data_IF_083314981168
#
_entry.id   IF_083314981168
#
_cell.length_a   1.000
_cell.length_b   1.000
_cell.length_c   1.000
_cell.angle_alpha   90.00
_cell.angle_beta   90.00
_cell.angle_gamma   90.00
#
_symmetry.space_group_name_H-M   'P 1'
#
loop_
_entity.id
_entity.type
_entity.pdbx_description
1 polymer ?
#
# COMPACT_ATOMS: atom_id res chain seq x y z
N UNK A 1 -62.85 -2.91 -2.67
CA UNK A 1 -63.70 -2.03 -3.29
C UNK A 1 -63.07 -0.85 -2.80
N UNK A 2 -64.07 -0.37 -4.08
CA UNK A 2 -63.46 1.17 -3.93
C UNK A 2 -63.74 2.01 -3.01
N UNK A 3 -63.19 3.24 -2.38
CA UNK A 3 -63.14 4.36 -3.01
C UNK A 3 -62.10 5.48 -2.27
N UNK A 4 -60.90 5.63 -2.91
CA UNK A 4 -60.98 7.65 -3.22
C UNK A 4 -61.28 8.57 -2.49
N UNK A 5 -60.12 8.87 -2.51
CA UNK A 5 -59.46 11.17 -2.80
C UNK A 5 -59.73 11.76 -1.69
N UNK A 6 -59.28 12.52 -1.27
CA UNK A 6 -59.15 14.01 -0.83
C UNK A 6 -57.79 14.81 -0.69
N UNK A 7 -57.05 15.79 -1.26
CA UNK A 7 -56.25 15.92 -1.26
C UNK A 7 -57.00 17.90 -0.15
N UNK A 8 -55.73 18.27 0.61
CA UNK A 8 -56.09 19.73 0.77
C UNK A 8 -55.06 20.33 0.88
N UNK A 9 -54.49 21.00 -0.25
CA UNK A 9 -53.41 21.89 -0.27
C UNK A 9 -53.61 23.12 0.94
N UNK A 10 -52.78 23.44 1.99
CA UNK A 10 -52.52 24.81 2.65
C UNK A 10 -51.22 25.24 2.51
N UNK A 11 -51.25 26.18 1.73
CA UNK A 11 -50.38 27.17 1.73
C UNK A 11 -50.22 28.15 2.95
N UNK A 12 -49.42 28.20 3.97
CA UNK A 12 -49.49 29.45 5.10
C UNK A 12 -47.87 30.32 5.14
N UNK A 13 -48.18 31.81 4.94
CA UNK A 13 -46.90 31.84 4.40
C UNK A 13 -45.81 32.51 5.97
N UNK A 14 -44.99 32.99 5.55
CA UNK A 14 -43.96 33.09 6.86
C UNK A 14 -44.29 33.72 8.16
N UNK A 15 -43.95 34.11 8.95
CA UNK A 15 -43.64 35.22 10.31
C UNK A 15 -42.23 34.74 10.13
N UNK A 16 -41.37 36.32 9.73
CA UNK A 16 -39.81 36.02 10.20
C UNK A 16 -39.43 36.64 12.14
N UNK A 17 -38.70 35.57 12.79
CA UNK A 17 -38.69 36.38 14.03
C UNK A 17 -37.33 35.78 14.36
N UNK A 18 -36.52 37.36 14.54
CA UNK A 18 -35.41 37.23 14.64
C UNK A 18 -34.81 37.46 15.72
N UNK A 19 -33.83 36.55 16.38
CA UNK A 19 -33.04 36.96 17.48
C UNK A 19 -31.82 36.29 17.28
N UNK A 20 -30.60 36.72 17.44
CA UNK A 20 -29.65 37.01 18.12
C UNK A 20 -28.28 35.93 19.01
N UNK A 21 -27.59 36.32 18.74
CA UNK A 21 -26.02 35.44 19.37
C UNK A 21 -25.94 34.38 19.05
N UNK A 22 -25.27 33.90 18.23
CA UNK A 22 -23.80 33.72 18.41
C UNK A 22 -22.93 32.94 16.85
N UNK A 23 -22.05 34.00 16.55
CA UNK A 23 -21.22 33.61 15.63
C UNK A 23 -20.12 32.87 15.80
N UNK A 24 -20.66 31.16 15.03
CA UNK A 24 -20.22 30.19 15.19
C UNK A 24 -20.15 29.90 13.21
N UNK A 25 -19.16 30.34 12.88
CA UNK A 25 -18.97 30.11 11.53
C UNK A 25 -18.82 28.90 10.96
N UNK A 26 -19.94 28.28 10.91
CA UNK A 26 -19.84 26.81 10.18
C UNK A 26 -19.95 27.51 8.50
N UNK A 27 -18.63 27.20 8.30
CA UNK A 27 -18.22 27.35 6.84
C UNK A 27 -18.49 25.99 6.66
N UNK A 28 -19.84 25.51 6.29
CA UNK A 28 -20.33 24.93 4.83
C UNK A 28 -19.12 25.25 3.57
N UNK A 29 -18.74 23.74 3.29
CA UNK A 29 -17.67 24.68 1.94
C UNK A 29 -18.55 24.44 0.82
N UNK A 30 -18.90 25.98 0.61
CA UNK A 30 -19.08 27.11 -0.88
C UNK A 30 -17.48 27.55 -1.13
N UNK A 31 -17.60 26.45 -1.79
CA UNK A 31 -16.74 26.47 -2.79
C UNK A 31 -16.56 28.07 -3.56
N UNK A 32 -15.52 28.97 -2.78
CA UNK A 32 -15.17 30.61 -3.18
C UNK A 32 -14.83 30.06 -4.98
N UNK A 33 -15.41 31.03 -5.74
CA UNK A 33 -15.05 31.83 -6.87
C UNK A 33 -13.69 32.03 -6.99
N UNK A 34 -12.97 31.70 -6.29
CA UNK A 34 -11.16 32.23 -6.31
C UNK A 34 -10.62 31.09 -6.03
N UNK A 35 -11.14 29.53 -5.79
CA UNK A 35 -10.47 28.24 -5.02
C UNK A 35 -9.45 27.22 -5.72
N UNK A 36 -8.78 27.05 -5.61
CA UNK A 36 -7.92 26.52 -6.29
C UNK A 36 -8.23 24.93 -5.95
N UNK A 37 -7.73 23.76 -6.98
CA UNK A 37 -8.15 22.32 -5.94
C UNK A 37 -6.14 21.87 -5.77
N UNK A 38 -6.31 21.04 -4.90
CA UNK A 38 -4.93 20.27 -5.13
C UNK A 38 -5.23 18.95 -4.88
N UNK A 39 -4.41 17.74 -5.26
CA UNK A 39 -4.01 16.48 -4.89
C UNK A 39 -2.81 16.46 -4.61
N UNK A 40 -2.57 15.46 -3.58
CA UNK A 40 -1.13 14.62 -3.15
C UNK A 40 -0.94 13.73 -3.54
N UNK A 41 0.03 13.12 -3.99
CA UNK A 41 0.14 11.41 -4.43
C UNK A 41 1.73 11.48 -3.36
N UNK A 42 1.93 10.34 -3.17
CA UNK A 42 3.11 9.43 -2.75
C UNK A 42 3.49 8.83 -3.47
N UNK A 43 4.69 8.88 -4.49
CA UNK A 43 5.73 8.25 -5.47
C UNK A 43 6.59 8.06 -5.38
N UNK A 44 7.02 7.96 -4.00
CA UNK A 44 8.04 7.51 -3.67
C UNK A 44 8.53 6.45 -2.87
N UNK A 45 9.02 5.31 -3.50
CA UNK A 45 9.11 3.64 -3.52
C UNK A 45 9.66 3.35 -1.98
N UNK A 46 10.73 3.93 -1.53
CA UNK A 46 11.46 3.87 -0.44
C UNK A 46 11.54 4.56 0.63
N UNK A 47 10.77 5.56 0.63
CA UNK A 47 10.25 6.62 1.37
C UNK A 47 9.01 5.83 2.63
N UNK A 48 9.76 6.84 3.81
CA UNK A 48 8.30 6.15 5.38
C UNK A 48 7.05 6.79 4.77
N UNK A 49 6.27 6.47 5.92
CA UNK A 49 5.19 7.13 5.77
C UNK A 49 5.58 8.87 5.98
N UNK A 50 4.61 9.39 5.25
CA UNK A 50 4.81 11.17 5.20
C UNK A 50 3.35 11.68 5.60
N UNK A 51 3.59 12.73 6.19
CA UNK A 51 2.47 13.72 6.76
C UNK A 51 2.83 15.38 6.07
N UNK A 52 1.26 15.49 5.28
CA UNK A 52 1.66 16.70 4.20
C UNK A 52 0.96 17.96 5.32
N UNK A 53 2.14 18.72 4.89
CA UNK A 53 1.52 20.34 5.94
C UNK A 53 1.49 21.26 4.45
N UNK A 54 0.39 22.35 4.90
CA UNK A 54 0.04 23.45 4.10
C UNK A 54 -0.14 24.41 5.00
N UNK A 55 0.55 25.58 4.96
CA UNK A 55 0.91 26.58 5.62
C UNK A 55 1.20 26.15 7.03
N UNK A 56 2.08 25.26 7.24
CA UNK A 56 2.59 24.78 8.45
C UNK A 56 1.60 24.13 9.00
N UNK A 57 0.05 24.07 9.14
CA UNK A 57 -0.93 23.02 9.39
C UNK A 57 -0.66 20.95 8.76
N UNK A 58 -0.45 20.34 9.47
CA UNK A 58 -1.02 18.88 8.75
C UNK A 58 -2.23 18.88 7.91
N UNK A 59 -2.37 19.06 6.95
CA UNK A 59 -3.46 18.86 5.95
C UNK A 59 -4.48 17.76 6.60
N UNK A 60 -5.83 17.76 6.70
CA UNK A 60 -6.50 16.01 7.34
C UNK A 60 -6.67 15.29 6.65
N UNK A 61 -6.64 13.92 7.24
CA UNK A 61 -6.42 12.96 6.46
C UNK A 61 -4.97 12.39 5.88
N UNK A 62 -3.60 13.24 6.03
CA UNK A 62 -2.35 13.45 5.20
C UNK A 62 -1.93 13.39 6.20
N UNK A 63 -1.88 12.74 7.26
CA UNK A 63 -0.86 12.52 8.76
C UNK A 63 0.04 11.22 8.86
N UNK A 64 -0.45 10.39 7.68
CA UNK A 64 0.19 9.45 7.36
C UNK A 64 -0.26 8.91 6.24
N UNK A 65 0.20 9.47 4.99
CA UNK A 65 0.12 9.15 3.65
C UNK A 65 1.55 7.87 3.43
N UNK A 66 0.80 6.58 2.91
CA UNK A 66 1.72 5.53 2.39
C UNK A 66 2.55 5.75 0.95
N UNK A 67 3.22 4.90 0.34
CA UNK A 67 3.73 5.01 -0.63
C UNK A 67 2.12 4.45 -2.04
N UNK A 68 2.18 4.51 -2.85
CA UNK A 68 0.79 4.25 -3.66
C UNK A 68 -0.36 4.84 -3.07
N UNK A 69 -0.17 5.90 -2.41
CA UNK A 69 -1.56 6.65 -1.61
C UNK A 69 -1.35 7.99 -2.07
N UNK A 70 -2.72 8.48 -2.05
CA UNK A 70 -3.15 9.88 -2.28
C UNK A 70 -4.22 10.53 -1.37
N UNK A 71 -4.52 11.96 -2.31
CA UNK A 71 -5.78 12.78 -1.65
C UNK A 71 -7.14 12.56 -3.00
N UNK A 72 -7.78 12.87 -2.28
CA UNK A 72 -8.65 13.07 -3.44
C UNK A 72 -8.69 14.56 -3.53
N UNK A 73 -9.45 14.98 -4.20
CA UNK A 73 -8.76 16.87 -4.98
C UNK A 73 -9.18 17.77 -3.71
N UNK A 74 -8.85 18.17 -3.08
CA UNK A 74 -9.24 19.18 -1.78
C UNK A 74 -9.14 20.87 -2.48
N UNK A 75 -9.84 21.30 -1.80
CA UNK A 75 -9.92 23.16 -2.41
C UNK A 75 -8.80 23.44 -1.13
N UNK A 76 -8.27 24.72 -2.06
CA UNK A 76 -7.33 25.28 -1.40
C UNK A 76 -7.37 26.72 -2.53
N UNK A 77 -7.68 27.79 -1.08
CA UNK A 77 -7.45 29.63 -1.48
C UNK A 77 -6.77 29.51 -2.42
N UNK A 78 -6.80 30.17 -3.86
CA UNK A 78 -5.92 30.53 -4.88
C UNK A 78 -4.87 31.99 -4.04
N UNK A 79 -3.54 31.68 -4.33
CA UNK A 79 -2.57 32.86 -3.84
C UNK A 79 -1.27 31.76 -3.73
N UNK A 80 -0.76 32.30 -2.52
CA UNK A 80 0.53 31.78 -2.16
C UNK A 80 0.96 31.04 -1.11
N UNK A 81 1.50 29.78 -1.36
CA UNK A 81 0.97 29.06 -0.30
C UNK A 81 2.41 28.20 0.28
N UNK A 82 2.92 27.72 1.21
CA UNK A 82 3.84 26.61 1.73
C UNK A 82 3.58 25.36 1.92
N UNK A 83 4.05 24.27 0.80
CA UNK A 83 3.88 23.12 0.81
C UNK A 83 5.19 22.44 1.57
N UNK A 84 5.16 21.14 2.72
CA UNK A 84 5.54 20.45 3.21
C UNK A 84 5.37 19.55 3.16
N UNK A 85 6.16 17.94 3.02
CA UNK A 85 6.04 17.12 2.94
C UNK A 85 7.29 16.32 4.10
N UNK A 86 6.95 16.09 5.10
CA UNK A 86 7.37 15.57 6.28
C UNK A 86 7.49 14.16 6.59
N UNK A 87 8.68 13.57 6.74
CA UNK A 87 8.77 11.98 7.00
C UNK A 87 8.83 11.68 8.45
N UNK A 88 8.12 10.48 8.27
CA UNK A 88 7.92 9.60 9.83
C UNK A 88 8.80 8.82 9.97
N UNK A 89 9.55 8.83 11.10
CA UNK A 89 11.05 7.93 11.30
C UNK A 89 10.80 6.91 12.45
N UNK A 90 11.66 5.72 12.50
CA UNK A 90 11.39 5.12 13.67
C UNK A 90 11.01 5.92 14.76
N UNK A 91 11.01 4.91 16.13
CA UNK A 91 10.88 6.17 17.38
C UNK A 91 9.68 7.14 17.21
N UNK A 92 8.74 7.28 16.51
CA UNK A 92 8.59 9.09 16.39
C UNK A 92 9.02 9.69 15.97
N UNK A 93 10.28 10.12 15.56
CA UNK A 93 10.73 10.92 14.98
C UNK A 93 10.24 11.41 13.45
N UNK A 94 10.67 12.86 12.73
CA UNK A 94 10.30 13.21 12.21
C UNK A 94 11.16 13.94 11.05
N UNK A 95 11.63 14.78 10.10
CA UNK A 95 12.05 15.04 9.36
C UNK A 95 11.74 15.82 7.76
N UNK A 96 11.93 16.97 7.57
CA UNK A 96 10.75 18.06 6.36
C UNK A 96 12.14 17.35 5.43
N UNK A 97 11.23 16.31 3.94
CA UNK A 97 11.70 15.69 3.12
C UNK A 97 11.89 17.23 1.95
N UNK A 98 10.50 17.29 2.01
CA UNK A 98 9.98 18.19 0.78
C UNK A 98 9.75 19.80 1.49
N UNK A 99 10.19 20.67 0.90
CA UNK A 99 10.03 22.25 1.34
C UNK A 99 9.73 22.90 0.14
N UNK A 100 8.61 23.22 -0.27
CA UNK A 100 8.22 24.38 -1.17
C UNK A 100 7.58 25.61 -0.86
N UNK A 101 8.44 26.49 -0.73
CA UNK A 101 7.69 27.76 0.55
C UNK A 101 7.23 28.88 -1.06
N UNK A 102 6.23 29.01 -0.90
CA UNK A 102 5.01 30.52 -1.55
C UNK A 102 4.85 29.53 -3.07
N UNK A 103 4.53 28.72 -3.20
CA UNK A 103 3.97 27.69 -4.70
C UNK A 103 3.00 28.38 -4.61
N UNK A 104 2.10 29.37 -6.04
CA UNK A 104 1.35 30.12 -6.22
C UNK A 104 0.36 29.23 -7.14
N UNK A 105 -0.47 28.98 -6.31
CA UNK A 105 -1.75 28.31 -6.86
C UNK A 105 -3.17 29.24 -7.43
N UNK A 106 -3.41 29.15 -8.94
CA UNK A 106 -4.02 30.41 -9.46
C UNK A 106 -5.60 29.20 -9.48
N UNK A 107 -6.35 30.98 -9.32
CA UNK A 107 -7.91 30.02 -9.23
C UNK A 107 -8.31 28.95 -10.84
N UNK A 108 -9.82 28.36 -10.55
CA UNK A 108 -9.79 27.94 -11.70
C UNK A 108 -8.76 26.60 -12.09
N UNK A 109 -7.94 26.33 -11.37
CA UNK A 109 -6.83 25.51 -11.52
C UNK A 109 -6.84 24.47 -10.62
N UNK A 110 -6.33 23.14 -10.96
CA UNK A 110 -5.85 22.40 -10.38
C UNK A 110 -4.98 21.66 -10.32
N UNK A 111 -4.11 21.24 -9.27
CA UNK A 111 -2.68 20.97 -9.22
C UNK A 111 -2.51 19.49 -8.44
N UNK A 112 -1.52 18.86 -9.23
CA UNK A 112 -1.28 17.77 -8.90
C UNK A 112 0.20 17.36 -8.17
N UNK A 113 0.23 17.25 -6.92
CA UNK A 113 1.57 17.22 -6.33
C UNK A 113 2.38 15.75 -6.11
N UNK A 114 3.34 15.49 -6.63
CA UNK A 114 3.98 14.33 -6.03
C UNK A 114 5.39 14.30 -5.04
N UNK A 115 5.44 13.49 -4.60
CA UNK A 115 6.59 13.20 -4.30
C UNK A 115 7.27 12.28 -4.90
N UNK A 116 7.96 12.36 -5.95
CA UNK A 116 8.80 11.71 -6.46
C UNK A 116 10.52 10.98 -6.13
N UNK A 117 10.86 10.40 -6.80
CA UNK A 117 12.57 9.72 -6.79
C UNK A 117 12.43 8.78 -5.57
N UNK A 118 13.70 8.34 -4.90
CA UNK A 118 14.05 7.82 -3.90
C UNK A 118 14.14 8.49 -2.86
N UNK A 119 13.99 8.53 -1.64
CA UNK A 119 14.05 9.09 -0.17
C UNK A 119 15.50 10.39 0.01
N UNK A 120 16.28 9.70 -0.78
CA UNK A 120 17.86 10.20 -0.71
C UNK A 120 17.93 11.36 -1.73
N UNK A 121 16.64 11.41 -2.55
CA UNK A 121 16.79 12.56 -3.39
C UNK A 121 15.58 12.76 -3.74
N UNK A 122 14.33 12.94 -3.21
CA UNK A 122 12.79 12.61 -2.93
C UNK A 122 13.19 14.37 -3.03
N UNK A 123 11.92 14.24 -4.71
CA UNK A 123 11.50 15.91 -5.37
C UNK A 123 9.91 15.95 -5.17
N UNK A 124 9.41 17.28 -5.35
CA UNK A 124 8.40 17.38 -5.68
C UNK A 124 7.78 17.53 -7.50
N UNK A 125 7.23 16.92 -7.53
CA UNK A 125 6.68 17.56 -9.23
C UNK A 125 5.07 17.97 -8.98
N UNK A 126 5.22 19.14 -9.65
CA UNK A 126 3.43 19.70 -9.35
C UNK A 126 3.41 19.81 -10.87
N UNK A 127 2.23 19.30 -11.34
CA UNK A 127 1.37 19.40 -12.65
C UNK A 127 0.25 20.43 -12.09
N UNK A 128 -0.21 21.17 -13.60
CA UNK A 128 -1.33 21.75 -13.52
C UNK A 128 -2.01 21.78 -14.79
N UNK A 129 -3.49 22.20 -14.14
CA UNK A 129 -4.19 22.30 -15.23
C UNK A 129 -5.94 23.25 -15.18
N UNK A 130 -6.57 23.41 -15.88
CA UNK A 130 -7.84 23.83 -15.50
C UNK A 130 -8.58 23.05 -14.84
N UNK A 131 -9.41 23.57 -13.96
CA UNK A 131 -10.27 22.54 -13.09
C UNK A 131 -11.62 21.92 -14.04
N UNK A 132 -11.92 22.77 -15.02
CA UNK A 132 -12.84 22.34 -15.98
C UNK A 132 -12.48 21.17 -16.44
N UNK A 133 -12.82 19.73 -16.18
CA UNK A 133 -13.55 18.58 -16.46
C UNK A 133 -13.55 17.86 -17.82
N UNK A 134 -13.44 17.12 -18.56
CA UNK A 134 -14.46 16.64 -19.48
C UNK A 134 -15.91 16.71 -19.98
N UNK A 135 -16.20 16.76 -21.32
CA UNK A 135 -17.74 16.16 -21.18
C UNK A 135 -18.41 14.93 -20.58
N UNK A 136 -19.16 14.77 -20.46
CA UNK A 136 -20.19 13.59 -19.98
C UNK A 136 -20.19 12.53 -21.03
N UNK A 137 -19.49 12.86 -22.15
CA UNK A 137 -19.16 12.14 -23.26
C UNK A 137 -17.63 11.56 -23.60
N UNK A 138 -16.74 11.92 -22.99
CA UNK A 138 -15.52 12.25 -22.92
C UNK A 138 -15.04 11.52 -21.41
N UNK A 139 -13.38 10.88 -21.80
CA UNK A 139 -12.63 11.12 -20.75
C UNK A 139 -11.34 11.67 -20.72
N UNK A 140 -11.04 12.49 -20.08
CA UNK A 140 -9.77 12.99 -20.29
C UNK A 140 -8.88 12.12 -19.27
N UNK A 141 -6.94 12.36 -19.56
CA UNK A 141 -6.47 11.18 -18.72
C UNK A 141 -4.84 11.98 -19.07
N UNK A 142 -4.32 12.51 -17.78
CA UNK A 142 -3.45 12.87 -17.78
C UNK A 142 -2.02 11.91 -17.14
N UNK A 143 -0.63 12.09 -17.23
CA UNK A 143 -0.08 11.04 -17.15
C UNK A 143 1.25 11.47 -16.16
N UNK A 144 1.71 10.62 -15.57
CA UNK A 144 3.00 10.95 -15.18
C UNK A 144 3.86 9.70 -14.82
N UNK A 145 5.08 10.16 -15.57
CA UNK A 145 5.99 9.14 -15.13
C UNK A 145 6.75 9.19 -14.54
N UNK A 146 6.37 8.16 -13.06
CA UNK A 146 7.12 8.99 -11.45
C UNK A 146 8.21 7.74 -11.18
N UNK A 147 8.62 6.78 -12.12
CA UNK A 147 9.16 6.05 -11.83
C UNK A 147 10.68 6.01 -12.00
N UNK A 148 11.88 6.36 -11.33
CA UNK A 148 13.06 7.27 -11.56
C UNK A 148 13.93 6.15 -12.51
N UNK A 149 13.76 4.02 -11.79
CA UNK A 149 14.54 3.65 -12.20
C UNK A 149 14.16 2.86 -14.06
N UNK A 150 12.88 3.44 -14.53
CA UNK A 150 12.44 3.19 -15.68
C UNK A 150 12.96 4.20 -16.56
N UNK A 151 13.37 3.60 -18.06
CA UNK A 151 13.37 4.69 -19.41
C UNK A 151 11.93 4.94 -19.65
N UNK A 152 12.31 6.24 -20.83
CA UNK A 152 11.31 6.55 -21.25
C UNK A 152 10.52 6.17 -22.06
N UNK A 153 9.06 5.71 -21.57
CA UNK A 153 7.99 4.66 -22.32
C UNK A 153 7.06 4.77 -22.98
N UNK A 154 6.80 4.33 -24.31
CA UNK A 154 5.35 4.93 -25.08
C UNK A 154 3.86 4.28 -23.87
N UNK A 155 3.27 5.17 -24.29
CA UNK A 155 1.80 4.64 -23.90
C UNK A 155 0.88 4.17 -24.88
N UNK A 156 -0.20 3.58 -24.68
CA UNK A 156 -0.77 3.00 -25.94
C UNK A 156 -2.19 2.95 -24.67
N UNK A 157 -2.80 3.72 -25.03
CA UNK A 157 -4.68 3.58 -25.29
C UNK A 157 -5.18 3.15 -26.50
N UNK A 158 -5.46 1.74 -26.39
CA UNK A 158 -6.24 1.24 -27.53
C UNK A 158 -7.37 0.12 -27.20
N UNK A 159 -8.37 -0.04 -27.84
CA UNK A 159 -9.02 -0.48 -27.96
C UNK A 159 -8.53 -2.37 -28.19
N UNK A 160 -7.89 -2.19 -29.50
CA UNK A 160 -7.26 -3.26 -30.01
C UNK A 160 -6.58 -4.61 -29.37
N UNK A 161 -6.63 -6.09 -28.99
CA UNK A 161 -5.55 -6.91 -28.45
C UNK A 161 -4.14 -6.93 -28.93
N UNK A 162 -3.59 -6.62 -29.87
CA UNK A 162 -2.59 -6.30 -30.14
C UNK A 162 -2.27 -4.41 -29.97
N UNK A 163 -1.26 -4.32 -29.91
CA UNK A 163 -0.20 -2.79 -30.34
C UNK A 163 0.58 -2.72 -31.21
N UNK A 164 0.84 -4.28 -31.83
CA UNK A 164 1.91 -4.11 -33.42
C UNK A 164 1.72 -3.26 -34.06
N UNK A 165 0.22 -2.74 -34.50
CA UNK A 165 -0.18 -2.03 -35.45
C UNK A 165 -0.54 -0.35 -34.88
N UNK A 166 -0.02 -0.40 -33.73
CA UNK A 166 -0.90 0.90 -33.41
C UNK A 166 0.18 1.95 -32.81
N UNK A 167 -0.26 3.15 -33.01
CA UNK A 167 0.70 4.46 -32.27
C UNK A 167 0.44 4.62 -31.19
N UNK A 168 1.32 4.99 -30.34
CA UNK A 168 0.69 5.33 -28.77
C UNK A 168 0.34 6.52 -28.81
N UNK A 169 -0.44 6.58 -27.86
CA UNK A 169 -1.47 8.07 -27.67
C UNK A 169 -0.58 8.61 -27.13
N UNK A 170 0.95 8.60 -26.13
CA UNK A 170 1.95 9.50 -25.72
C UNK A 170 3.29 8.63 -25.65
N UNK A 171 4.34 9.31 -26.69
CA UNK A 171 5.73 8.69 -27.10
C UNK A 171 6.56 8.84 -26.50
N UNK A 172 7.27 8.62 -25.87
CA UNK A 172 8.54 9.17 -24.86
C UNK A 172 8.48 9.59 -24.13
N UNK A 173 7.30 9.12 -23.02
CA UNK A 173 7.28 10.15 -21.78
C UNK A 173 8.68 10.00 -20.90
N UNK A 174 9.48 11.07 -21.07
CA UNK A 174 10.49 10.85 -19.98
C UNK A 174 9.71 10.53 -17.97
N UNK A 175 10.84 10.65 -17.03
CA UNK A 175 10.84 10.07 -16.13
C UNK A 175 10.58 11.97 -15.40
N UNK A 176 9.26 11.97 -14.83
CA UNK A 176 8.80 13.51 -14.47
C UNK A 176 8.19 14.58 -15.26
N UNK A 177 8.35 14.43 -16.45
CA UNK A 177 8.02 15.36 -17.56
C UNK A 177 6.90 15.39 -17.84
N UNK A 178 6.52 16.94 -17.61
CA UNK A 178 4.84 17.24 -17.91
C UNK A 178 5.11 17.41 -19.48
N UNK A 179 4.16 16.39 -20.37
CA UNK A 179 4.41 16.55 -21.81
C UNK A 179 3.40 17.37 -22.51
N UNK A 180 4.13 17.99 -23.66
CA UNK A 180 3.07 19.06 -24.20
C UNK A 180 2.14 17.68 -25.22
N UNK A 181 1.97 16.39 -25.36
CA UNK A 181 1.17 15.54 -25.72
C UNK A 181 0.03 15.20 -24.95
N UNK A 182 0.09 15.70 -23.29
CA UNK A 182 -0.98 15.74 -22.22
C UNK A 182 -2.07 16.70 -22.37
N UNK A 183 -2.63 16.78 -21.49
CA UNK A 183 -3.48 15.63 -21.51
C UNK A 183 -4.18 15.06 -22.76
N UNK A 184 -4.48 13.74 -22.68
CA UNK A 184 -4.74 13.06 -23.85
C UNK A 184 -7.15 12.86 -23.45
N UNK A 185 -7.65 13.25 -24.38
CA UNK A 185 -8.75 12.92 -24.46
C UNK A 185 -9.64 11.90 -25.30
N UNK A 186 -10.45 10.99 -24.47
CA UNK A 186 -10.61 10.03 -25.92
C UNK A 186 -12.54 10.55 -25.55
N UNK A 187 -13.27 9.40 -26.32
CA UNK A 187 -14.49 8.71 -26.04
C UNK A 187 -14.72 8.09 -24.94
N UNK A 188 -15.68 7.98 -24.09
CA UNK A 188 -16.29 6.77 -23.53
C UNK A 188 -16.27 5.76 -24.19
N UNK A 189 -15.70 4.29 -23.43
CA UNK A 189 -15.51 3.05 -23.49
C UNK A 189 -14.81 2.40 -23.24
N UNK A 190 -14.67 0.88 -23.48
CA UNK A 190 -13.63 -0.10 -22.95
C UNK A 190 -12.19 0.31 -23.53
N UNK A 191 -11.17 0.72 -22.72
CA UNK A 191 -9.93 0.46 -23.31
C UNK A 191 -8.97 -0.54 -22.48
N UNK A 192 -7.79 -0.26 -22.99
CA UNK A 192 -6.31 -0.94 -22.20
C UNK A 192 -5.42 0.00 -22.15
N UNK A 193 -4.65 0.26 -21.29
CA UNK A 193 -3.27 1.46 -21.20
C UNK A 193 -2.28 0.21 -21.47
N UNK A 194 -1.45 0.19 -22.08
CA UNK A 194 -0.28 -0.31 -22.12
C UNK A 194 1.00 0.44 -21.88
N UNK A 195 2.29 0.00 -21.74
CA UNK A 195 3.40 0.62 -21.65
C UNK A 195 4.29 -0.19 -22.09
N UNK A 196 5.11 0.33 -23.07
CA UNK A 196 6.74 -0.51 -23.26
C UNK A 196 7.57 0.66 -23.30
N UNK A 197 8.42 0.05 -23.49
CA UNK A 197 9.83 1.03 -23.76
C UNK A 197 9.93 2.21 -24.91
N UNK A 198 10.29 3.05 -24.37
CA UNK A 198 10.00 4.19 -26.39
C UNK A 198 11.00 3.73 -27.21
N UNK A 199 10.12 3.33 -28.21
CA UNK A 199 10.39 3.00 -29.53
C UNK A 199 10.72 1.39 -29.94
N UNK A 200 10.06 0.72 -28.63
CA UNK A 200 9.38 -0.67 -28.71
C UNK A 200 8.13 -0.90 -28.44
N UNK A 201 8.24 -2.24 -29.07
CA UNK A 201 6.23 -2.58 -29.28
C UNK A 201 6.64 -4.03 -27.57
N UNK A 202 7.31 -4.64 -27.10
CA UNK A 202 7.00 -5.49 -26.11
C UNK A 202 6.10 -4.99 -24.83
N UNK A 203 5.42 -5.11 -24.46
CA UNK A 203 4.54 -4.92 -23.40
C UNK A 203 5.27 -4.85 -22.05
N UNK A 204 5.06 -3.89 -21.48
CA UNK A 204 5.99 -4.33 -20.18
C UNK A 204 4.78 -3.77 -18.81
N UNK A 205 4.12 -3.24 -19.31
CA UNK A 205 2.71 -3.27 -18.51
C UNK A 205 1.57 -3.30 -19.38
N UNK A 206 0.05 -4.13 -19.22
CA UNK A 206 -1.07 -4.03 -19.37
C UNK A 206 -2.23 -4.22 -18.68
N UNK A 207 -2.94 -3.16 -18.66
CA UNK A 207 -3.96 -2.77 -17.87
C UNK A 207 -5.05 -4.45 -17.85
N UNK A 208 -5.02 -4.94 -19.11
CA UNK A 208 -6.00 -5.41 -19.84
C UNK A 208 -7.17 -4.24 -20.06
N UNK A 209 -8.83 -5.37 -19.94
CA UNK A 209 -9.85 -4.09 -20.54
C UNK A 209 -10.56 -3.26 -19.11
N UNK A 210 -10.06 -1.76 -19.18
CA UNK A 210 -10.50 -0.90 -18.42
C UNK A 210 -11.58 0.02 -19.31
N UNK A 211 -13.55 -0.34 -18.50
CA UNK A 211 -13.63 0.67 -18.63
C UNK A 211 -13.47 2.37 -18.24
N UNK A 212 -13.78 3.01 -19.03
CA UNK A 212 -13.59 4.34 -19.11
C UNK A 212 -15.01 5.35 -18.95
N UNK A 213 -15.36 5.76 -18.11
CA UNK A 213 -16.99 6.19 -18.00
C UNK A 213 -16.78 7.80 -18.50
N UNK A 214 -17.75 8.13 -19.35
CA UNK A 214 -18.06 9.29 -19.46
C UNK A 214 -17.69 10.53 -18.47
N UNK A 215 -16.99 11.74 -18.51
CA UNK A 215 -16.70 12.93 -17.80
C UNK A 215 -16.29 12.54 -16.85
N UNK A 216 -15.29 11.07 -16.73
CA UNK A 216 -13.84 11.05 -15.75
C UNK A 216 -12.23 11.68 -16.20
N UNK A 217 -12.08 12.53 -15.41
CA UNK A 217 -11.16 13.12 -15.41
C UNK A 217 -9.74 12.95 -14.94
N UNK A 218 -8.96 11.92 -15.57
CA UNK A 218 -7.95 10.93 -14.33
C UNK A 218 -6.58 11.85 -14.69
N UNK A 219 -6.22 11.13 -13.31
CA UNK A 219 -4.70 11.60 -13.36
C UNK A 219 -3.70 9.78 -13.23
N UNK A 220 -3.04 9.60 -14.14
CA UNK A 220 -2.64 8.31 -13.69
C UNK A 220 -0.53 8.41 -13.95
N UNK A 221 -0.60 7.87 -12.49
CA UNK A 221 0.72 8.15 -11.87
C UNK A 221 1.59 6.99 -12.19
N UNK A 222 2.31 6.16 -12.95
CA UNK A 222 3.45 5.45 -13.40
C UNK A 222 5.01 5.33 -11.97
N UNK A 223 4.44 3.96 -11.36
CA UNK A 223 5.63 4.16 -9.65
C UNK A 223 6.03 3.26 -10.02
N UNK A 224 7.23 2.81 -8.94
CA UNK A 224 8.02 1.62 -9.08
C UNK A 224 7.16 0.26 -8.96
N UNK A 225 7.26 -0.45 -9.18
CA UNK A 225 6.52 -1.96 -8.99
C UNK A 225 7.51 -2.47 -7.84
N UNK A 226 7.08 -2.22 -6.57
CA UNK A 226 8.00 -2.89 -4.94
C UNK A 226 6.85 -4.35 -4.52
N UNK A 227 5.67 -4.54 -5.66
CA UNK A 227 5.48 -5.90 -4.67
C UNK A 227 6.06 -7.33 -5.06
N UNK A 228 5.96 -8.03 -4.03
CA UNK A 228 6.46 -9.37 -4.44
C UNK A 228 6.00 -9.84 -6.04
N UNK A 229 6.73 -10.55 -6.52
CA UNK A 229 6.16 -11.27 -7.86
C UNK A 229 6.01 -10.42 -9.27
N UNK A 230 6.87 -9.44 -8.77
CA UNK A 230 6.89 -8.05 -9.41
C UNK A 230 7.64 -8.87 -11.67
N UNK A 231 5.67 -8.50 -12.38
CA UNK A 231 6.33 -8.90 -14.03
C UNK A 231 6.16 -7.76 -14.51
N UNK A 232 5.84 -6.40 -13.69
CA UNK A 232 5.77 -5.04 -14.66
C UNK A 232 6.85 -4.04 -13.70
N UNK A 233 8.00 -3.86 -14.15
CA UNK A 233 8.84 -2.77 -13.57
C UNK A 233 7.77 -0.68 -13.01
N UNK A 234 6.73 -1.07 -13.03
CA UNK A 234 5.55 -0.29 -13.07
C UNK A 234 4.23 -0.77 -12.47
N UNK A 235 3.52 0.03 -11.15
CA UNK A 235 2.28 -0.06 -11.11
C UNK A 235 1.64 1.51 -11.45
N UNK A 236 0.31 1.20 -12.21
CA UNK A 236 -0.45 2.78 -12.06
C UNK A 236 -1.09 3.35 -10.76
N UNK A 237 -1.06 4.54 -10.45
CA UNK A 237 -2.06 5.08 -9.75
C UNK A 237 -2.97 5.58 -10.49
N UNK A 238 -4.58 5.31 -10.19
CA UNK A 238 -5.15 6.08 -11.12
C UNK A 238 -6.11 6.63 -9.93
N UNK A 239 -5.84 8.19 -9.74
CA UNK A 239 -6.59 9.05 -9.20
C UNK A 239 -7.86 9.43 -9.81
N UNK A 240 -9.11 9.47 -9.68
CA UNK A 240 -10.23 9.49 -10.12
C UNK A 240 -10.68 10.95 -9.73
N UNK A 241 -10.36 11.81 -9.09
CA UNK A 241 -11.08 13.35 -8.20
C UNK A 241 -11.09 12.83 -6.89
N UNK A 242 -11.54 11.96 -6.47
CA UNK A 242 -12.12 11.72 -5.16
C UNK A 242 -11.05 10.60 -4.29
N UNK A 243 -10.52 9.50 -5.24
CA UNK A 243 -9.70 8.64 -4.53
C UNK A 243 -8.29 8.17 -5.85
N UNK A 244 -7.37 7.79 -4.68
CA UNK A 244 -6.39 6.77 -5.84
C UNK A 244 -6.51 5.39 -5.68
N UNK A 245 -6.00 4.88 -6.52
CA UNK A 245 -6.52 3.44 -7.02
C UNK A 245 -5.32 2.75 -7.13
N UNK A 246 -4.60 1.51 -7.12
CA UNK A 246 -3.80 0.69 -7.81
C UNK A 246 -3.98 0.18 -8.91
N UNK A 247 -3.48 0.43 -9.92
CA UNK A 247 -3.99 -0.47 -11.53
C UNK A 247 -2.46 -1.48 -11.68
N UNK A 248 -2.88 -2.95 -11.77
CA UNK A 248 -1.95 -3.70 -11.75
C UNK A 248 -1.57 -4.27 -12.93
N UNK A 249 -0.85 -4.93 -13.40
CA UNK A 249 -0.47 -5.48 -14.61
C UNK A 249 -1.30 -6.57 -14.53
N UNK A 250 -2.43 -6.87 -15.94
CA UNK A 250 -3.16 -8.54 -15.73
C UNK A 250 -2.33 -9.96 -15.29
N UNK A 251 -0.81 -9.70 -15.33
CA UNK A 251 -0.02 -11.06 -14.92
C UNK A 251 0.55 -10.75 -13.73
N UNK A 252 0.44 -9.75 -12.90
CA UNK A 252 0.92 -9.67 -11.78
C UNK A 252 0.40 -10.60 -10.74
N UNK A 253 1.90 -11.80 -10.45
CA UNK A 253 1.47 -12.58 -9.42
C UNK A 253 1.69 -12.37 -7.63
N UNK A 254 1.06 -12.56 -6.92
CA UNK A 254 1.28 -13.14 -5.33
C UNK A 254 2.30 -13.66 -5.29
N UNK A 255 3.03 -12.74 -4.15
CA UNK A 255 3.65 -13.72 -3.28
C UNK A 255 3.14 -14.40 -2.27
N UNK A 256 3.66 -15.87 -2.04
CA UNK A 256 3.43 -16.78 -1.00
C UNK A 256 4.60 -16.85 -0.17
N UNK A 257 4.57 -16.47 1.29
CA UNK A 257 5.71 -17.23 2.10
C UNK A 257 4.98 -18.40 2.82
N UNK A 258 5.66 -19.32 3.37
CA UNK A 258 4.93 -19.87 4.49
C UNK A 258 6.24 -19.97 5.23
N UNK A 259 5.33 -20.44 6.47
CA UNK A 259 6.12 -20.36 7.79
C UNK A 259 6.19 -21.51 8.24
N UNK A 260 6.88 -22.25 9.06
CA UNK A 260 6.97 -23.37 9.86
C UNK A 260 6.80 -23.14 11.43
N UNK A 261 6.10 -23.19 12.62
CA UNK A 261 6.03 -23.14 13.75
C UNK A 261 5.63 -23.53 14.61
N UNK A 262 5.71 -25.47 14.05
CA UNK A 262 5.15 -26.30 14.60
C UNK A 262 6.42 -27.52 15.15
N UNK A 263 7.25 -27.53 16.36
CA UNK A 263 8.05 -28.62 16.43
C UNK A 263 7.90 -29.83 16.32
N UNK A 264 7.00 -30.17 16.40
CA UNK A 264 6.13 -31.93 16.97
C UNK A 264 6.03 -32.40 15.06
N UNK A 265 5.86 -30.92 14.31
CA UNK A 265 5.42 -31.92 13.14
C UNK A 265 6.71 -31.93 12.27
N UNK A 266 6.96 -32.92 11.18
CA UNK A 266 7.94 -33.24 10.48
C UNK A 266 7.97 -31.85 9.30
N UNK A 267 9.04 -32.43 8.44
CA UNK A 267 8.98 -30.96 7.37
C UNK A 267 8.15 -31.52 6.82
N UNK A 268 7.41 -30.43 6.04
CA UNK A 268 6.12 -30.50 5.69
C UNK A 268 6.49 -29.79 3.79
N UNK A 269 5.46 -30.57 2.85
CA UNK A 269 5.29 -29.65 1.82
C UNK A 269 4.29 -28.90 1.57
N UNK A 270 4.00 -28.43 0.42
CA UNK A 270 2.89 -27.32 0.61
C UNK A 270 2.27 -27.93 -0.95
N UNK A 271 1.05 -28.09 -1.15
CA UNK A 271 0.47 -28.76 -2.64
C UNK A 271 -0.75 -27.79 -2.33
N UNK A 272 -0.84 -27.13 -4.02
CA UNK A 272 -2.04 -26.75 -4.46
C UNK A 272 -2.54 -27.42 -5.21
N UNK A 273 -3.85 -27.84 -5.29
CA UNK A 273 -4.80 -28.67 -6.53
C UNK A 273 -4.00 -30.04 -6.16
N UNK A 274 -3.44 -30.48 -5.18
CA UNK A 274 -2.90 -31.83 -5.18
C UNK A 274 -1.38 -32.18 -5.94
N UNK A 275 -0.69 -31.35 -6.15
CA UNK A 275 0.80 -31.25 -6.58
C UNK A 275 1.41 -30.06 -5.87
N UNK A 276 2.82 -30.73 -5.69
CA UNK A 276 3.62 -29.84 -4.83
C UNK A 276 3.72 -28.37 -5.25
N UNK A 277 3.30 -27.51 -4.17
CA UNK A 277 3.93 -26.02 -4.93
C UNK A 277 5.34 -25.66 -5.27
N UNK A 278 6.61 -25.40 -6.44
CA UNK A 278 7.61 -25.33 -6.35
C UNK A 278 8.21 -24.18 -5.29
N UNK A 279 9.06 -24.47 -5.15
CA UNK A 279 9.82 -23.54 -3.66
C UNK A 279 9.37 -23.80 -2.91
N UNK A 280 8.22 -24.60 -2.07
CA UNK A 280 7.45 -24.71 -0.84
C UNK A 280 7.78 -26.17 -0.49
N UNK A 281 8.62 -26.86 -0.60
CA UNK A 281 8.70 -28.45 -0.55
C UNK A 281 9.59 -28.68 0.70
N UNK A 282 9.66 -29.65 1.24
CA UNK A 282 10.55 -29.38 2.69
C UNK A 282 11.10 -28.33 3.46
N UNK A 283 9.61 -27.89 3.79
CA UNK A 283 9.63 -26.84 4.54
C UNK A 283 10.19 -27.45 6.42
N UNK A 284 11.27 -26.92 6.76
CA UNK A 284 11.73 -27.10 8.25
C UNK A 284 10.80 -25.99 9.24
N UNK A 285 10.97 -26.62 10.41
CA UNK A 285 10.81 -25.92 11.94
C UNK A 285 11.78 -24.87 11.79
N UNK A 286 10.87 -24.00 11.92
CA UNK A 286 11.73 -22.36 12.06
C UNK A 286 11.99 -21.79 11.01
N UNK A 287 11.50 -22.43 9.56
CA UNK A 287 11.94 -21.69 8.61
C UNK A 287 11.11 -21.22 8.14
N UNK A 288 10.93 -20.39 7.18
CA UNK A 288 10.10 -19.71 5.74
C UNK A 288 10.98 -20.05 4.37
N UNK A 289 9.87 -20.32 3.95
CA UNK A 289 10.00 -20.53 2.31
C UNK A 289 9.29 -19.50 1.46
N UNK A 290 9.24 -18.97 0.47
CA UNK A 290 8.48 -17.87 -0.19
C UNK A 290 8.31 -18.46 -2.10
N UNK A 291 7.49 -18.42 -2.60
CA UNK A 291 7.23 -18.28 -4.13
C UNK A 291 6.00 -17.30 -4.16
N UNK A 292 6.10 -17.21 -5.90
CA UNK A 292 5.23 -16.60 -6.19
C UNK A 292 4.17 -17.38 -7.45
N UNK A 293 3.33 -16.62 -6.76
CA UNK A 293 1.56 -17.66 -7.72
C UNK A 293 1.05 -16.79 -8.08
N UNK A 294 0.03 -17.36 -9.32
CA UNK A 294 -0.14 -16.26 -10.28
C UNK A 294 -1.97 -15.91 -9.02
N UNK A 295 -2.08 -14.75 -9.49
CA UNK A 295 -3.39 -14.14 -8.88
C UNK A 295 -4.89 -15.69 -8.69
N UNK A 296 -5.19 -16.05 -7.84
CA UNK A 296 -6.11 -16.61 -8.17
C UNK A 296 -7.02 -17.21 -6.50
N UNK A 297 -7.65 -18.10 -7.08
CA UNK A 297 -7.93 -19.45 -6.15
C UNK A 297 -7.43 -20.58 -5.56
N UNK A 298 -6.59 -21.04 -4.63
CA UNK A 298 -6.06 -22.23 -4.39
C UNK A 298 -6.62 -22.97 -3.26
N UNK A 299 -6.85 -24.79 -3.86
CA UNK A 299 -7.04 -25.35 -2.50
C UNK A 299 -5.70 -25.76 -1.77
N UNK A 300 -5.56 -25.09 -0.98
CA UNK A 300 -3.97 -25.27 -0.19
C UNK A 300 -3.78 -26.94 0.87
N UNK A 301 -2.78 -27.70 0.75
CA UNK A 301 -3.19 -28.77 1.63
C UNK A 301 -1.50 -28.62 2.42
N UNK A 302 -1.30 -29.32 3.30
CA UNK A 302 0.13 -29.07 3.97
C UNK A 302 0.61 -30.88 4.29
N UNK A 303 1.43 -31.65 3.91
CA UNK A 303 1.76 -33.06 4.05
C UNK A 303 3.03 -32.68 4.96
N UNK A 304 3.46 -34.02 5.02
CA UNK A 304 4.86 -34.49 5.37
C UNK A 304 5.65 -34.50 3.91
N UNK A 305 6.61 -34.06 3.79
CA UNK A 305 7.61 -34.06 2.86
C UNK A 305 7.78 -35.49 2.02
N UNK A 306 7.48 -35.59 0.81
CA UNK A 306 7.49 -36.50 -0.11
C UNK A 306 6.46 -37.30 -0.01
N UNK A 307 5.35 -36.97 0.73
CA UNK A 307 3.88 -37.37 0.76
C UNK A 307 2.81 -36.24 0.08
N UNK A 308 1.86 -37.48 -0.23
CA UNK A 308 1.05 -36.08 -0.73
C UNK A 308 -0.84 -36.37 0.37
N UNK A 309 -0.45 -37.28 1.18
CA UNK A 309 -1.49 -37.34 2.24
C UNK A 309 -1.07 -38.69 3.28
N UNK A 310 -1.73 -38.10 4.88
CA UNK A 310 -2.82 -37.57 4.97
C UNK A 310 -2.23 -35.84 4.99
N UNK A 311 -3.03 -35.06 4.54
CA UNK A 311 -2.59 -33.85 4.99
C UNK A 311 -3.07 -33.23 6.69
N UNK A 312 -1.69 -32.60 6.92
CA UNK A 312 -1.64 -32.08 8.24
C UNK A 312 -2.61 -31.07 8.07
N UNK A 313 -2.75 -30.16 7.22
CA UNK A 313 -3.72 -28.80 7.44
C UNK A 313 -4.19 -29.08 5.62
N UNK A 314 -5.59 -28.66 5.76
CA UNK A 314 -6.50 -27.99 4.40
C UNK A 314 -6.74 -26.78 4.52
N UNK A 315 -6.22 -25.96 3.74
CA UNK A 315 -6.95 -24.58 3.51
C UNK A 315 -8.04 -24.20 2.26
N UNK A 316 -8.57 -24.69 2.00
CA UNK A 316 -9.86 -24.85 0.38
C UNK A 316 -10.21 -23.64 0.04
N UNK A 317 -10.13 -23.30 -1.20
CA UNK A 317 -10.31 -21.72 -1.41
C UNK A 317 -9.72 -20.69 -1.16
N UNK A 318 -8.35 -20.73 -0.84
CA UNK A 318 -7.36 -19.74 -0.53
C UNK A 318 -7.04 -18.59 -1.08
N UNK A 319 -7.50 -17.42 -1.62
CA UNK A 319 -7.42 -16.58 -2.37
C UNK A 319 -6.21 -15.68 -2.29
N UNK A 320 -5.26 -15.60 -3.52
CA UNK A 320 -4.35 -14.61 -3.59
C UNK A 320 -5.09 -13.63 -4.43
N UNK A 321 -4.59 -11.90 -4.42
CA UNK A 321 -4.69 -11.13 -5.39
C UNK A 321 -3.60 -10.40 -6.26
N UNK A 322 -3.49 -10.27 -7.18
CA UNK A 322 -2.52 -9.35 -7.97
C UNK A 322 -1.44 -8.68 -6.97
N UNK A 323 -0.18 -8.52 -6.64
CA UNK A 323 0.95 -7.82 -5.47
C UNK A 323 0.06 -8.14 -4.25
N UNK A 324 -0.66 -8.64 -3.85
CA UNK A 324 -0.76 -9.30 -2.73
C UNK A 324 0.48 -10.32 -1.56
N UNK A 325 0.90 -9.65 -0.67
CA UNK A 325 1.63 -10.09 -0.30
C UNK A 325 1.41 -10.88 1.33
N UNK A 326 1.07 -12.61 1.11
CA UNK A 326 1.34 -12.97 2.58
C UNK A 326 1.49 -14.23 3.06
N UNK A 327 2.52 -14.11 4.05
CA UNK A 327 2.95 -15.20 4.84
C UNK A 327 1.78 -16.39 5.87
N UNK A 328 1.76 -17.18 5.27
CA UNK A 328 1.05 -18.56 5.99
C UNK A 328 2.00 -19.35 7.00
N UNK A 329 1.26 -19.33 8.36
CA UNK A 329 2.03 -20.11 9.51
C UNK A 329 1.23 -21.21 9.80
N UNK A 330 1.74 -22.30 9.64
CA UNK A 330 2.21 -23.40 10.63
C UNK A 330 1.78 -23.37 12.16
N UNK A 331 0.68 -23.20 13.33
CA UNK A 331 0.78 -23.05 14.56
C UNK A 331 0.16 -24.06 14.90
N UNK A 332 -0.01 -24.08 16.61
CA UNK A 332 -0.69 -24.91 17.32
C UNK A 332 -0.64 -25.59 17.45
N UNK A 333 -1.21 -26.85 18.95
CA UNK A 333 -0.36 -28.28 19.15
C UNK A 333 -0.34 -29.56 18.08
N UNK A 334 0.68 -30.16 18.17
CA UNK A 334 0.68 -31.45 17.40
C UNK A 334 -0.88 -31.85 16.86
N UNK A 335 -2.14 -32.05 18.11
CA UNK A 335 -3.00 -32.71 17.87
C UNK A 335 -3.81 -31.78 16.79
N UNK A 336 -3.71 -30.63 16.87
CA UNK A 336 -4.42 -29.72 15.94
C UNK A 336 -3.71 -28.19 15.01
N UNK A 337 -3.29 -28.74 14.58
CA UNK A 337 -2.20 -27.97 13.66
C UNK A 337 -3.23 -26.87 12.77
N UNK A 338 -3.13 -25.74 12.60
CA UNK A 338 -3.80 -24.65 12.05
C UNK A 338 -2.99 -23.86 10.73
N UNK A 339 -3.78 -23.50 9.79
CA UNK A 339 -2.82 -21.92 9.07
C UNK A 339 -3.25 -20.67 9.62
N UNK A 340 -2.30 -19.72 10.04
CA UNK A 340 -2.41 -18.68 9.92
C UNK A 340 -1.69 -17.41 9.49
N UNK A 341 -2.83 -17.36 8.14
CA UNK A 341 -2.67 -16.29 6.79
C UNK A 341 -2.71 -14.86 7.60
N UNK A 342 -1.51 -14.14 7.23
CA UNK A 342 -1.20 -12.89 7.96
C UNK A 342 -0.73 -11.97 6.64
N UNK A 343 -1.19 -11.12 5.94
CA UNK A 343 -0.91 -9.81 5.02
C UNK A 343 0.60 -9.54 5.56
N UNK A 344 1.27 -9.22 4.45
CA UNK A 344 2.74 -8.74 4.50
C UNK A 344 2.50 -7.29 3.52
N UNK A 345 3.76 -6.73 4.50
CA UNK A 345 4.27 -5.57 2.99
C UNK A 345 6.24 -5.51 3.39
N UNK A 346 5.96 -6.30 2.12
CA UNK A 346 7.70 -6.39 1.74
C UNK A 346 8.52 -5.26 1.54
N UNK A 347 8.01 -4.26 1.19
CA UNK A 347 8.23 -2.92 0.53
C UNK A 347 10.05 -2.44 1.46
N UNK A 348 10.93 -2.48 1.20
CA UNK A 348 12.00 -1.48 1.62
C UNK A 348 11.85 -0.21 2.38
N UNK A 349 11.71 0.45 2.93
CA UNK A 349 11.88 1.71 3.44
C UNK A 349 13.12 2.08 4.08
N UNK A 350 13.56 2.95 3.22
CA UNK A 350 15.23 2.84 3.21
C UNK A 350 15.97 3.89 4.40
N UNK A 351 14.85 4.14 5.53
CA UNK A 351 15.17 5.09 6.75
C UNK A 351 14.73 4.32 8.09
N UNK A 352 14.72 3.20 7.80
CA UNK A 352 14.46 2.04 9.56
C UNK A 352 14.41 0.66 8.69
N UNK A 353 13.97 -0.23 9.56
CA UNK A 353 13.93 -2.07 9.34
C UNK A 353 12.60 -1.79 9.83
N UNK A 354 11.77 -3.22 8.97
CA UNK A 354 10.42 -3.44 8.99
C UNK A 354 10.37 -4.91 9.74
N UNK A 355 9.72 -4.63 11.36
CA UNK A 355 10.26 -5.92 11.76
C UNK A 355 8.74 -7.04 12.05
N UNK A 356 7.93 -7.45 11.43
CA UNK A 356 7.09 -8.55 11.65
C UNK A 356 7.36 -9.04 13.03
N UNK A 357 6.59 -9.19 13.82
CA UNK A 357 6.59 -10.13 15.01
C UNK A 357 5.50 -10.65 15.08
N UNK A 358 5.53 -11.85 15.53
CA UNK A 358 4.49 -13.19 15.31
C UNK A 358 4.60 -13.81 16.48
N UNK A 359 3.46 -13.82 17.73
CA UNK A 359 3.17 -14.70 18.23
C UNK A 359 2.59 -16.20 17.80
N UNK A 360 3.98 -17.47 17.83
CA UNK A 360 3.52 -18.36 17.16
C UNK A 360 3.32 -19.77 18.29
N UNK A 361 4.00 -19.58 18.95
CA UNK A 361 3.93 -20.44 20.40
C UNK A 361 2.44 -20.44 21.31
N UNK A 362 1.92 -22.04 20.74
CA UNK A 362 0.72 -22.00 21.47
C UNK A 362 0.29 -22.65 22.79
N UNK A 363 1.46 -22.39 23.83
CA UNK A 363 1.34 -22.78 25.58
C UNK A 363 2.52 -21.50 26.28
N UNK A 364 2.97 -20.84 25.50
CA UNK A 364 3.20 -19.90 26.44
C UNK A 364 2.04 -18.69 26.83
N UNK A 365 0.65 -18.55 26.73
CA UNK A 365 -0.46 -17.57 26.81
C UNK A 365 -0.08 -16.24 26.68
N UNK A 366 -0.26 -15.18 27.57
CA UNK A 366 -0.31 -13.95 27.36
C UNK A 366 1.26 -13.77 27.59
N UNK A 367 1.76 -12.74 26.39
CA UNK A 367 3.31 -12.61 26.45
C UNK A 367 3.32 -10.98 25.95
N UNK A 368 4.13 -10.38 26.79
CA UNK A 368 5.20 -9.15 26.47
C UNK A 368 6.24 -9.07 25.47
N UNK A 369 6.47 -8.85 24.28
CA UNK A 369 7.71 -8.50 23.60
C UNK A 369 8.73 -7.71 24.21
N UNK A 370 9.54 -7.72 24.32
CA UNK A 370 10.78 -6.73 24.85
C UNK A 370 11.90 -6.32 23.58
N UNK A 371 12.22 -5.28 23.21
CA UNK A 371 13.33 -4.76 22.35
C UNK A 371 14.64 -4.29 22.88
N UNK A 372 15.43 -4.38 23.16
CA UNK A 372 16.72 -3.18 23.56
C UNK A 372 17.89 -3.19 22.88
N UNK A 373 18.41 -2.26 23.02
CA UNK A 373 20.05 -2.41 22.31
C UNK A 373 20.84 -3.57 22.67
N UNK A 374 21.58 -4.62 22.17
CA UNK A 374 22.30 -5.21 22.83
C UNK A 374 23.32 -5.05 23.65
N UNK A 375 23.12 -6.07 25.02
CA UNK A 375 24.02 -6.27 25.91
C UNK A 375 23.70 -5.21 27.14
N UNK A 376 22.16 -3.93 27.06
CA UNK A 376 21.54 -3.60 27.71
C UNK A 376 20.48 -4.01 29.12
N UNK A 377 20.35 -5.18 28.78
CA UNK A 377 19.09 -5.90 29.46
C UNK A 377 17.66 -5.18 29.51
N UNK A 378 17.12 -6.32 29.68
CA UNK A 378 15.09 -6.08 30.12
C UNK A 378 14.58 -5.49 30.94
N UNK A 379 13.91 -4.50 30.75
CA UNK A 379 13.14 -3.76 31.98
C UNK A 379 11.92 -3.53 31.53
N UNK A 380 10.86 -2.78 32.27
CA UNK A 380 9.13 -2.29 32.31
C UNK A 380 9.58 -1.67 31.02
N UNK A 381 10.68 -0.93 31.02
CA UNK A 381 10.85 0.13 29.60
C UNK A 381 11.39 -0.17 28.45
N UNK A 382 11.53 -1.90 28.51
CA UNK A 382 11.81 -2.08 26.89
C UNK A 382 11.02 -2.63 26.46
N UNK A 383 9.26 -2.80 26.96
CA UNK A 383 8.37 -3.42 26.83
C UNK A 383 7.76 -2.66 25.43
N UNK A 384 8.12 -3.53 23.92
CA UNK A 384 7.71 -3.18 22.47
C UNK A 384 6.52 -3.03 22.52
N UNK A 385 5.61 -4.45 22.32
CA UNK A 385 4.71 -4.94 22.25
C UNK A 385 4.17 -5.52 23.69
N UNK A 386 3.30 -5.26 24.55
CA UNK A 386 2.57 -5.69 25.82
C UNK A 386 1.28 -6.11 25.37
N UNK A 387 1.05 -7.46 26.18
CA UNK A 387 -0.29 -8.21 25.81
C UNK A 387 -0.36 -9.19 24.74
N UNK A 388 0.41 -9.41 24.35
CA UNK A 388 0.20 -10.54 22.78
C UNK A 388 -0.22 -11.23 22.70
N UNK A 389 -1.25 -12.23 22.33
CA UNK A 389 -1.79 -13.34 22.20
C UNK A 389 -1.64 -14.47 21.28
N UNK A 390 -1.40 -15.73 21.29
CA UNK A 390 -1.13 -16.66 20.28
C UNK A 390 -1.76 -16.28 19.21
N UNK A 391 -1.39 -16.50 18.06
CA UNK A 391 -1.57 -15.94 16.73
C UNK A 391 -1.80 -14.34 16.28
N UNK A 392 -1.45 -13.46 17.66
CA UNK A 392 -1.21 -11.98 17.16
C UNK A 392 -0.07 -11.86 16.42
N UNK A 393 -0.22 -10.75 15.63
CA UNK A 393 0.76 -10.59 14.96
C UNK A 393 1.42 -8.65 14.69
N UNK A 394 2.40 -8.05 14.73
CA UNK A 394 2.68 -6.60 14.65
C UNK A 394 3.65 -6.37 13.63
N UNK A 395 3.83 -5.28 13.34
CA UNK A 395 4.46 -4.40 12.21
C UNK A 395 5.49 -3.53 13.35
N UNK A 396 6.89 -3.56 13.97
CA UNK A 396 7.28 -2.78 14.05
C UNK A 396 8.46 -1.74 13.54
N UNK A 397 8.72 -0.09 13.53
CA UNK A 397 9.44 0.24 12.64
C UNK A 397 10.71 0.41 13.45
N UNK A 398 11.93 0.19 13.22
CA UNK A 398 12.62 0.09 14.69
C UNK A 398 14.40 0.63 13.46
N UNK A 399 15.01 1.20 14.26
CA UNK A 399 16.53 1.88 13.62
C UNK A 399 16.97 0.91 13.45
N UNK A 400 17.98 1.72 12.47
CA UNK A 400 19.01 0.48 12.31
C UNK A 400 20.29 0.23 13.47
N UNK A 401 20.53 -1.04 13.67
CA UNK A 401 21.27 -1.29 15.23
C UNK A 401 21.29 -3.12 15.33
N UNK A 402 21.80 -3.22 16.41
CA UNK A 402 21.72 -4.73 16.88
C UNK A 402 20.92 -4.50 18.30
N UNK A 403 19.87 -5.51 18.34
CA UNK A 403 19.20 -5.54 19.30
C UNK A 403 19.20 -7.21 20.30
N UNK A 404 19.14 -6.95 21.47
CA UNK A 404 18.16 -8.23 22.23
C UNK A 404 16.67 -8.03 22.36
N UNK A 405 16.11 -9.47 21.99
CA UNK A 405 14.57 -9.44 21.83
C UNK A 405 14.35 -10.40 23.28
N UNK A 406 13.04 -10.42 23.86
CA UNK A 406 12.60 -11.11 24.78
C UNK A 406 11.38 -11.06 24.62
N UNK A 407 10.57 -12.49 24.35
CA UNK A 407 9.35 -12.55 24.80
C UNK A 407 9.02 -13.66 26.28
N UNK A 408 8.69 -12.56 27.47
CA UNK A 408 8.16 -12.71 28.49
C UNK A 408 6.97 -12.63 28.93
N UNK A 409 6.02 -13.85 30.34
CA UNK A 409 5.23 -13.61 30.90
C UNK A 409 4.47 -12.19 30.87
N UNK A 410 3.29 -11.85 30.38
CA UNK A 410 2.68 -10.86 30.58
C UNK A 410 2.89 -9.88 31.62
N UNK A 411 3.10 -8.71 31.78
CA UNK A 411 3.18 -7.83 32.50
C UNK A 411 4.30 -8.23 33.87
N UNK A 412 4.86 -9.23 33.23
CA UNK A 412 6.74 -9.28 34.42
C UNK A 412 7.70 -9.52 33.69
N UNK A 413 9.19 -9.26 33.89
CA UNK A 413 10.09 -9.85 33.51
C UNK A 413 10.67 -11.23 33.51
N UNK A 414 9.85 -12.24 33.60
CA UNK A 414 10.09 -13.38 33.54
C UNK A 414 10.23 -14.25 31.88
N UNK A 415 11.46 -13.65 31.22
CA UNK A 415 11.74 -14.10 30.22
C UNK A 415 11.44 -15.20 29.44
N UNK A 416 10.74 -16.16 29.00
CA UNK A 416 10.09 -17.35 28.49
C UNK A 416 11.49 -17.85 27.39
N UNK A 417 11.39 -16.87 26.18
CA UNK A 417 12.34 -16.83 24.86
C UNK A 417 13.10 -15.61 25.02
N UNK A 418 13.99 -15.81 24.24
CA UNK A 418 15.08 -14.29 24.07
C UNK A 418 15.98 -14.93 22.70
N UNK A 419 16.56 -13.79 22.22
CA UNK A 419 17.02 -13.81 21.37
C UNK A 419 18.22 -12.36 21.14
N UNK A 420 19.46 -13.40 21.20
CA UNK A 420 20.78 -11.73 21.36
C UNK A 420 21.58 -11.59 20.16
N UNK A 421 21.85 -10.52 20.18
CA UNK A 421 22.53 -9.72 18.88
C UNK A 421 21.84 -9.72 17.43
N UNK A 422 21.05 -9.56 17.42
CA UNK A 422 19.73 -9.23 15.97
C UNK A 422 20.01 -7.98 15.78
N UNK A 423 20.77 -8.24 14.19
CA UNK A 423 21.24 -6.86 13.68
C UNK A 423 20.39 -6.90 12.37
N UNK A 424 19.49 -5.36 12.42
CA UNK A 424 18.66 -4.91 11.48
C UNK A 424 19.25 -3.56 10.99
N UNK A 425 19.28 -3.61 9.63
CA UNK A 425 19.81 -2.58 8.66
C UNK A 425 18.78 -1.78 8.31
N UNK A 426 18.69 -0.62 7.98
CA UNK A 426 17.65 0.17 7.66
C UNK A 426 17.77 -0.12 5.86
N UNK A 427 16.07 -0.68 6.02
CA UNK A 427 15.89 -1.05 4.56
C UNK A 427 15.56 -2.34 5.15
N UNK A 428 15.82 -3.13 5.56
CA UNK A 428 15.28 -4.59 6.02
C UNK A 428 14.28 -4.77 6.53
N UNK A 429 13.36 -5.95 5.80
CA UNK A 429 12.12 -6.46 6.35
C UNK A 429 12.19 -7.73 7.06
N UNK A 430 11.49 -7.67 7.90
CA UNK A 430 12.30 -9.07 8.62
C UNK A 430 10.73 -9.96 9.48
N UNK A 431 10.72 -11.06 9.27
CA UNK A 431 10.13 -11.79 10.49
C UNK A 431 10.58 -11.99 11.41
N UNK A 432 10.26 -11.84 13.00
CA UNK A 432 10.23 -12.88 13.67
C UNK A 432 9.32 -13.60 14.55
N UNK A 433 9.38 -14.60 14.51
CA UNK A 433 7.86 -15.73 15.21
C UNK A 433 8.43 -16.15 16.31
N UNK A 434 7.81 -16.00 17.60
CA UNK A 434 7.84 -16.90 18.99
C UNK A 434 7.55 -18.44 18.65
N UNK A 435 8.19 -19.34 18.80
CA UNK A 435 8.20 -21.02 18.66
C UNK A 435 7.67 -21.37 20.20
N UNK A 436 7.76 -22.25 20.39
CA UNK A 436 7.51 -23.24 21.50
C UNK A 436 9.26 -23.26 22.29
N UNK A 437 10.07 -22.90 21.57
CA UNK A 437 11.55 -23.40 21.73
C UNK A 437 12.55 -21.93 22.01
N UNK A 438 11.76 -21.10 20.49
CA UNK A 438 13.12 -20.16 20.31
C UNK A 438 12.26 -18.97 19.60
N UNK A 439 12.56 -17.92 19.11
CA UNK A 439 12.60 -16.77 18.72
C UNK A 439 13.08 -16.74 17.53
N UNK A 440 12.56 -17.71 16.09
CA UNK A 440 13.03 -17.64 14.76
C UNK A 440 12.60 -16.28 13.82
N UNK A 441 13.83 -15.88 13.74
CA UNK A 441 14.13 -14.87 12.44
C UNK A 441 14.67 -15.20 10.93
N UNK A 442 13.72 -14.40 10.28
CA UNK A 442 13.98 -14.25 8.51
C UNK A 442 14.34 -12.69 8.40
N UNK A 443 15.11 -12.54 7.66
CA UNK A 443 15.26 -10.89 6.91
C UNK A 443 15.32 -11.64 5.81
N UNK A 444 14.17 -10.78 5.16
CA UNK A 444 13.74 -11.42 3.63
C UNK A 444 14.79 -9.87 2.53
N UNK A 445 14.81 -8.82 3.21
CA UNK A 445 15.63 -7.83 2.18
C UNK A 445 16.73 -7.31 3.30
#
# INVERSE_FOLDING_TARGET
MKFKTLSCVTVTALVLGGCNSSSDDNVANVFGIDDSQIRVTHASADAPLVSILLDGAVVSGLDKVDYQQGSGLLGLGSGSHDLIVRGLLAGGATTDVITANGVNFAPDMQYDVFAVNSVASIEPVILSRSSMGPSDSEVRLDVLHAAPGVPAVDIYLTTADSIDNESPAVSGLEFKIDSADLPVTVPAGEYRVRITVSGDKAVAFDSGNLPLAGGSDLMVTAVPNVSGGVVSPVNLLVADGSTVSVLRNTVEKATVRVGHAVNTAPNVDVLASGGVVTGLSNIAYETIKSTDVAAGSYDLQVTETGTTTPALISAPGTQFTAGSETIIFAVGPASSIEALPIVEDLRSVATYAKLKVVHANSVAGLVDIHATPAGQGFSESTVVLPGVNFKDSAVLNVDAGTYDFAVAQAGTLNVLLSASNVTLGAGNVATAFATETAIALNVDK
#
